data_IF_178735201997
#
_entry.id   IF_178735201997
#
_cell.length_a   1.000
_cell.length_b   1.000
_cell.length_c   1.000
_cell.angle_alpha   90.00
_cell.angle_beta   90.00
_cell.angle_gamma   90.00
#
_symmetry.space_group_name_H-M   'P 1'
#
loop_
_entity.id
_entity.type
_entity.pdbx_description
1 polymer ?
#
# COMPACT_ATOMS: atom_id res chain seq x y z
N UNK A 1 5.40 -3.81 38.73
CA UNK A 1 5.56 -4.66 37.14
C UNK A 1 6.79 -3.68 36.55
N UNK A 2 7.69 -4.68 35.90
CA UNK A 2 9.17 -3.85 35.34
C UNK A 2 8.76 -3.42 33.57
N UNK A 3 8.97 -2.01 33.32
CA UNK A 3 8.43 -2.11 32.11
C UNK A 3 8.56 -3.03 30.56
N UNK A 4 8.27 -3.81 30.30
CA UNK A 4 9.01 -4.97 29.40
C UNK A 4 9.27 -3.90 28.03
N UNK A 5 8.77 -2.68 27.52
CA UNK A 5 8.69 -2.04 26.15
C UNK A 5 9.91 -1.39 25.59
N UNK A 6 10.81 -1.13 26.81
CA UNK A 6 11.98 -0.51 26.49
C UNK A 6 13.06 -0.48 25.53
N UNK A 7 12.85 -1.57 25.30
CA UNK A 7 14.32 -2.29 24.72
C UNK A 7 14.69 -2.59 23.51
N UNK A 8 13.38 -2.60 22.23
CA UNK A 8 13.40 -3.06 20.84
C UNK A 8 13.74 -1.67 19.92
N UNK A 9 13.93 -0.70 20.32
CA UNK A 9 14.60 0.86 19.73
C UNK A 9 15.81 0.67 19.61
N UNK A 10 16.38 0.24 18.91
CA UNK A 10 17.95 0.38 18.70
C UNK A 10 18.39 2.40 18.59
N UNK A 11 19.12 2.37 19.52
CA UNK A 11 19.59 3.98 19.26
C UNK A 11 20.24 4.52 17.94
N UNK A 12 19.51 5.57 17.36
CA UNK A 12 19.89 5.63 16.38
C UNK A 12 20.84 6.40 15.81
N UNK A 13 22.43 5.61 15.63
CA UNK A 13 23.61 6.48 15.17
C UNK A 13 22.59 6.86 13.92
N UNK A 14 22.88 8.40 13.22
CA UNK A 14 22.97 9.10 11.62
C UNK A 14 21.32 8.65 11.01
N UNK A 15 20.44 9.97 11.00
CA UNK A 15 19.98 10.79 10.30
C UNK A 15 18.94 9.58 8.85
N UNK A 16 18.68 8.88 9.33
CA UNK A 16 17.56 8.04 8.52
C UNK A 16 16.70 7.49 9.49
N UNK A 17 15.53 8.24 9.79
CA UNK A 17 14.16 7.85 10.69
C UNK A 17 12.62 7.96 10.07
N UNK A 18 13.07 7.15 8.98
CA UNK A 18 11.19 6.58 8.56
C UNK A 18 11.72 5.16 8.28
N UNK A 19 9.89 4.50 9.18
CA UNK A 19 10.06 3.18 8.98
C UNK A 19 8.31 3.08 8.01
N UNK A 20 8.64 2.64 6.78
CA UNK A 20 7.74 2.36 5.61
C UNK A 20 7.29 0.63 5.64
N UNK A 21 6.26 0.68 6.02
CA UNK A 21 5.08 -0.73 5.88
C UNK A 21 4.60 -1.22 4.88
N UNK A 22 4.63 -2.31 4.29
CA UNK A 22 4.01 -2.73 2.94
C UNK A 22 2.81 -3.31 2.83
N UNK A 23 1.62 -2.68 1.89
CA UNK A 23 0.23 -3.80 2.26
C UNK A 23 0.32 -4.00 0.65
N UNK A 24 -0.63 -4.94 0.27
CA UNK A 24 -0.86 -5.28 -1.69
C UNK A 24 -2.07 -5.60 -1.44
N UNK A 25 -3.40 -4.96 -2.27
CA UNK A 25 -4.72 -5.72 -2.31
C UNK A 25 -5.45 -5.15 -3.12
N UNK A 26 -5.41 -5.85 -4.48
CA UNK A 26 -7.03 -6.16 -5.12
C UNK A 26 -6.59 -7.73 -6.14
N UNK A 27 -7.34 -8.72 -6.12
CA UNK A 27 -7.03 -9.81 -6.73
C UNK A 27 -8.78 -9.92 -7.72
N UNK A 28 -9.11 -10.48 -8.27
CA UNK A 28 -9.95 -10.52 -9.00
C UNK A 28 -11.35 -11.66 -8.34
N UNK A 29 -12.28 -11.57 -8.48
CA UNK A 29 -14.11 -11.75 -8.42
C UNK A 29 -13.86 -13.09 -7.69
N UNK A 30 -13.16 -14.07 -8.00
CA UNK A 30 -13.69 -15.77 -7.90
C UNK A 30 -13.29 -15.96 -6.67
N UNK A 31 -12.44 -15.58 -5.32
CA UNK A 31 -11.83 -15.71 -4.20
C UNK A 31 -11.89 -15.26 -3.41
N UNK A 32 -13.35 -14.42 -3.21
CA UNK A 32 -13.29 -13.69 -1.98
C UNK A 32 -13.41 -14.03 -0.43
N UNK A 33 -13.53 -15.44 -0.14
CA UNK A 33 -14.05 -16.39 0.53
C UNK A 33 -12.71 -16.80 1.21
N UNK A 34 -11.98 -16.72 0.69
CA UNK A 34 -10.81 -17.17 1.22
C UNK A 34 -9.33 -16.39 1.47
N UNK A 35 -9.85 -14.93 2.25
CA UNK A 35 -8.96 -14.23 2.02
C UNK A 35 -8.88 -13.26 3.78
N UNK A 36 -10.11 -14.03 4.37
CA UNK A 36 -9.71 -13.50 6.11
C UNK A 36 -8.28 -13.34 6.78
N UNK A 37 -7.57 -14.45 6.95
CA UNK A 37 -6.29 -14.44 7.19
C UNK A 37 -5.49 -13.30 6.57
N UNK A 38 -5.20 -13.36 5.64
CA UNK A 38 -4.56 -12.39 4.73
C UNK A 38 -4.97 -10.73 4.43
N UNK A 39 -6.32 -10.50 4.88
CA UNK A 39 -6.67 -9.11 5.01
C UNK A 39 -6.42 -8.72 6.22
N UNK A 40 -7.14 -9.92 7.34
CA UNK A 40 -6.55 -9.05 8.52
C UNK A 40 -4.94 -8.92 8.66
N UNK A 41 -4.05 -9.91 8.38
CA UNK A 41 -2.49 -9.80 8.30
C UNK A 41 -2.21 -7.90 7.89
N UNK A 42 -2.87 -8.28 6.61
CA UNK A 42 -2.48 -6.79 6.47
C UNK A 42 -2.96 -5.25 6.47
N UNK A 43 -4.39 -5.86 7.07
CA UNK A 43 -5.12 -4.40 8.46
C UNK A 43 -4.27 -4.05 9.83
N UNK A 44 -3.76 -5.57 9.78
CA UNK A 44 -3.06 -5.50 11.34
C UNK A 44 -1.34 -4.64 11.13
N UNK A 45 -0.84 -4.29 10.05
CA UNK A 45 0.18 -3.69 9.44
C UNK A 45 -0.01 -2.43 9.86
N UNK A 46 -1.43 -1.77 9.04
CA UNK A 46 -1.53 -0.47 9.24
C UNK A 46 -2.28 0.33 10.78
N UNK A 47 -2.84 -0.76 11.51
CA UNK A 47 -3.01 -0.68 12.91
C UNK A 47 -1.52 -1.03 13.74
N UNK A 48 -0.87 -1.25 13.36
CA UNK A 48 0.40 -1.47 13.91
C UNK A 48 1.23 -0.09 13.41
N UNK A 49 1.49 0.40 12.30
CA UNK A 49 1.72 1.70 11.99
C UNK A 49 1.53 2.99 12.84
N UNK A 50 0.15 3.30 12.74
CA UNK A 50 -0.18 3.93 13.42
C UNK A 50 0.14 4.11 15.14
N UNK A 51 0.08 2.62 15.82
CA UNK A 51 0.86 2.47 17.09
C UNK A 51 2.01 3.18 17.06
N UNK A 52 2.74 2.49 16.41
CA UNK A 52 4.65 2.20 15.92
C UNK A 52 4.71 4.27 16.02
N UNK A 53 3.82 4.99 15.14
CA UNK A 53 3.57 6.19 15.37
C UNK A 53 3.70 6.91 16.50
N UNK A 54 3.10 6.35 17.24
CA UNK A 54 2.58 7.46 18.22
C UNK A 54 3.52 6.82 19.76
N UNK A 55 4.23 5.72 19.61
CA UNK A 55 5.08 5.37 20.40
C UNK A 55 6.81 5.80 20.08
N UNK A 56 7.00 5.88 18.45
CA UNK A 56 7.89 6.59 18.09
C UNK A 56 7.92 8.09 18.05
N UNK A 57 7.02 8.51 18.30
CA UNK A 57 7.11 10.15 18.34
C UNK A 57 8.04 10.52 19.30
N UNK A 58 8.02 10.30 20.49
CA UNK A 58 9.07 10.65 21.86
C UNK A 58 10.62 10.55 21.08
N UNK A 59 10.98 9.89 20.22
CA UNK A 59 11.91 9.52 19.67
C UNK A 59 12.60 10.52 18.60
N UNK A 60 11.42 10.86 18.07
CA UNK A 60 11.98 11.70 16.67
C UNK A 60 11.68 10.50 15.57
N UNK A 61 10.42 9.62 15.97
CA UNK A 61 10.82 8.99 14.88
C UNK A 61 9.61 8.84 14.05
N UNK A 62 9.59 8.65 12.63
CA UNK A 62 7.99 8.79 11.58
C UNK A 62 7.89 7.24 11.28
N UNK A 63 6.60 7.01 11.11
CA UNK A 63 6.15 5.34 10.94
C UNK A 63 5.41 5.83 10.02
N UNK A 64 5.33 5.01 8.62
CA UNK A 64 3.97 5.11 7.60
C UNK A 64 4.01 3.57 7.21
N UNK A 65 2.89 3.48 6.60
CA UNK A 65 2.36 2.32 5.69
C UNK A 65 2.24 2.86 4.03
N UNK A 66 2.38 1.97 2.97
CA UNK A 66 2.36 2.15 1.97
C UNK A 66 1.14 0.54 1.11
N UNK A 67 0.36 1.16 0.43
CA UNK A 67 -0.58 0.38 0.13
C UNK A 67 -0.48 0.00 -1.24
N UNK A 68 0.23 -0.88 -1.89
CA UNK A 68 0.37 -0.63 -3.51
C UNK A 68 -0.88 -1.26 -4.15
N UNK A 69 -0.96 -0.87 -5.51
CA UNK A 69 -2.00 -1.41 -6.06
C UNK A 69 -1.48 -2.86 -7.12
N UNK A 70 -1.99 -2.35 -8.30
CA UNK A 70 -1.41 -3.64 -9.32
C UNK A 70 0.18 -3.54 -9.86
N UNK A 71 0.79 -4.13 -9.66
CA UNK A 71 2.70 -3.61 -9.65
C UNK A 71 3.18 -4.78 -10.75
N UNK A 72 3.75 -4.96 -11.71
CA UNK A 72 4.40 -5.80 -12.43
C UNK A 72 5.26 -6.73 -11.65
N UNK A 73 5.60 -7.31 -11.66
CA UNK A 73 6.85 -7.99 -10.79
C UNK A 73 7.09 -9.67 -11.56
N UNK A 74 7.85 -10.03 -11.00
CA UNK A 74 8.10 -11.36 -11.42
C UNK A 74 7.23 -12.31 -10.91
N UNK A 75 6.75 -11.94 -9.19
CA UNK A 75 5.72 -12.90 -8.95
C UNK A 75 4.08 -12.81 -9.13
N UNK A 76 3.86 -11.55 -9.99
CA UNK A 76 2.91 -11.32 -10.63
C UNK A 76 2.37 -11.85 -11.84
N UNK A 77 3.13 -11.64 -12.49
CA UNK A 77 3.28 -12.13 -13.88
C UNK A 77 3.76 -13.63 -13.71
N UNK A 78 3.88 -14.33 -13.37
CA UNK A 78 3.68 -15.79 -12.94
C UNK A 78 2.19 -16.04 -12.49
N UNK A 79 1.48 -15.09 -11.80
CA UNK A 79 0.72 -15.64 -11.01
C UNK A 79 -1.04 -15.17 -10.89
N UNK A 80 -0.83 -13.88 -12.17
CA UNK A 80 -2.17 -13.53 -13.27
C UNK A 80 -1.84 -13.58 -14.73
N UNK A 81 -2.89 -14.25 -14.79
CA UNK A 81 -3.32 -14.96 -16.30
C UNK A 81 -3.67 -13.21 -17.03
N UNK A 82 -3.51 -13.49 -18.43
CA UNK A 82 -3.62 -11.90 -19.10
C UNK A 82 -5.13 -10.94 -18.90
N UNK A 83 -6.26 -12.20 -18.72
CA UNK A 83 -7.75 -11.71 -18.25
C UNK A 83 -7.26 -10.57 -16.90
N UNK A 84 -6.93 -11.40 -15.83
CA UNK A 84 -6.65 -10.98 -14.90
C UNK A 84 -6.20 -10.16 -14.51
N UNK A 85 -4.77 -9.46 -15.67
CA UNK A 85 -3.88 -8.26 -15.78
C UNK A 85 -4.76 -7.47 -16.79
N UNK A 86 -5.52 -7.28 -17.27
CA UNK A 86 -6.16 -6.40 -18.04
C UNK A 86 -7.44 -6.37 -17.75
N UNK A 87 -8.26 -7.24 -16.40
CA UNK A 87 -9.24 -6.57 -15.31
C UNK A 87 -8.63 -5.48 -14.46
N UNK A 88 -7.04 -6.04 -13.41
CA UNK A 88 -6.53 -4.92 -12.56
C UNK A 88 -6.06 -3.82 -13.13
N UNK A 89 -5.33 -4.06 -14.92
CA UNK A 89 -5.66 -2.29 -14.85
C UNK A 89 -6.75 -1.27 -15.10
N UNK A 90 -7.60 -2.40 -16.17
CA UNK A 90 -8.89 -1.15 -16.17
C UNK A 90 -9.46 -1.38 -15.04
N UNK A 91 -8.88 -1.43 -13.78
CA UNK A 91 -10.01 -0.78 -12.25
C UNK A 91 -8.59 0.86 -12.07
N UNK A 92 -7.87 0.75 -12.71
CA UNK A 92 -6.85 1.62 -12.31
C UNK A 92 -7.14 3.09 -13.08
N UNK A 93 -7.43 4.05 -12.54
CA UNK A 93 -7.28 5.19 -13.26
C UNK A 93 -6.13 5.67 -14.24
N UNK A 94 -5.29 5.03 -14.04
CA UNK A 94 -3.88 4.92 -14.97
C UNK A 94 -3.68 3.84 -15.60
N UNK A 95 -4.45 3.43 -16.60
CA UNK A 95 -4.12 2.40 -17.43
C UNK A 95 -3.26 1.72 -17.94
N UNK A 96 -2.34 1.18 -16.89
CA UNK A 96 -0.85 0.52 -17.07
C UNK A 96 -0.93 -0.36 -15.62
N UNK A 97 0.03 -1.06 -15.78
CA UNK A 97 0.48 -1.58 -14.58
C UNK A 97 1.51 -0.39 -13.94
N UNK A 98 2.02 -0.73 -12.56
CA UNK A 98 2.73 -0.12 -12.12
C UNK A 98 4.15 -0.81 -11.91
N UNK A 99 5.13 0.31 -11.71
CA UNK A 99 6.20 -0.69 -12.24
C UNK A 99 7.04 -0.21 -10.58
N UNK A 100 8.03 -1.25 -10.20
CA UNK A 100 9.16 -1.17 -9.04
C UNK A 100 9.34 0.69 -8.84
N UNK A 101 9.55 1.28 -9.53
CA UNK A 101 9.93 2.37 -9.72
C UNK A 101 8.49 3.56 -9.13
N UNK A 102 7.79 3.11 -9.76
CA UNK A 102 6.38 3.82 -9.18
C UNK A 102 6.14 4.11 -7.83
N UNK A 103 6.47 2.25 -7.27
CA UNK A 103 6.30 2.36 -5.78
C UNK A 103 7.55 3.16 -4.94
N UNK A 104 8.83 2.83 -5.44
CA UNK A 104 9.96 2.95 -4.58
C UNK A 104 9.98 4.85 -4.31
N UNK A 105 9.37 5.60 -5.29
CA UNK A 105 9.51 6.78 -4.95
C UNK A 105 8.75 7.34 -4.07
N UNK A 106 7.29 6.74 -3.42
CA UNK A 106 6.82 6.99 -2.13
C UNK A 106 7.96 6.59 -0.52
N UNK A 107 8.17 5.69 -0.52
CA UNK A 107 9.09 5.15 0.68
C UNK A 107 10.67 6.39 0.51
N UNK A 108 10.62 6.59 -1.14
CA UNK A 108 12.01 7.74 -0.81
C UNK A 108 11.89 9.38 -0.05
N UNK A 109 10.24 9.46 -0.56
CA UNK A 109 9.96 10.54 -0.04
C UNK A 109 9.70 10.85 1.18
N UNK A 110 8.77 9.69 1.73
CA UNK A 110 8.81 9.22 3.13
C UNK A 110 10.56 9.15 4.22
N UNK A 111 10.97 8.61 3.56
CA UNK A 111 12.93 8.88 3.97
C UNK A 111 13.41 9.89 4.25
N UNK A 112 12.75 11.03 3.18
CA UNK A 112 13.70 12.35 3.11
C UNK A 112 12.61 13.71 4.29
N UNK A 113 13.66 14.83 4.35
CA UNK A 113 12.89 15.38 5.55
C UNK A 113 12.16 16.51 4.65
N UNK A 114 11.82 16.46 3.45
CA UNK A 114 10.92 16.57 3.06
C UNK A 114 9.39 15.93 3.36
N UNK A 115 9.37 15.17 3.96
CA UNK A 115 8.23 14.40 4.97
C UNK A 115 8.17 14.04 6.45
N UNK A 116 8.80 15.55 6.65
CA UNK A 116 9.31 15.79 8.23
C UNK A 116 7.79 16.19 9.04
N UNK A 117 6.44 16.27 8.01
CA UNK A 117 5.25 16.29 8.82
C UNK A 117 4.32 15.61 8.41
N UNK A 118 4.87 14.03 8.12
CA UNK A 118 4.26 13.06 7.78
C UNK A 118 4.69 11.92 8.16
N UNK A 119 3.39 11.08 9.59
CA UNK A 119 3.26 10.11 10.19
C UNK A 119 2.03 9.45 10.30
N UNK A 120 2.06 8.33 10.45
CA UNK A 120 1.01 7.77 11.24
C UNK A 120 -0.13 7.35 10.10
N UNK A 121 0.37 7.78 8.75
CA UNK A 121 -0.52 7.36 7.20
C UNK A 121 -0.22 5.83 6.75
N UNK A 122 -1.41 5.90 6.29
CA UNK A 122 -1.14 4.69 5.32
C UNK A 122 -1.45 5.26 3.39
N UNK A 123 -0.62 5.18 2.55
CA UNK A 123 -0.82 5.38 1.67
C UNK A 123 -0.94 4.83 0.51
N UNK A 124 -2.14 4.86 -0.40
CA UNK A 124 -2.19 3.97 -1.72
C UNK A 124 -1.37 4.53 -3.03
N UNK A 125 -0.88 3.36 -3.65
CA UNK A 125 0.28 3.72 -4.28
C UNK A 125 -0.56 2.75 -5.76
N UNK A 126 -1.38 3.40 -5.98
CA UNK A 126 -2.68 1.79 -6.96
C UNK A 126 -2.77 2.82 -8.59
N UNK A 127 -2.06 3.62 -8.65
CA UNK A 127 -2.73 4.31 -9.94
C UNK A 127 -4.20 4.60 -10.10
N UNK A 128 -4.93 4.79 -8.90
CA UNK A 128 -5.97 5.30 -8.44
C UNK A 128 -7.13 4.54 -8.25
N UNK A 129 -7.19 3.12 -8.29
CA UNK A 129 -7.50 1.92 -8.62
C UNK A 129 -8.39 2.33 -6.96
N UNK A 130 -8.34 2.75 -6.10
CA UNK A 130 -8.85 3.05 -4.92
C UNK A 130 -9.88 4.47 -4.90
N UNK A 131 -9.69 4.99 -5.53
CA UNK A 131 -10.14 6.82 -5.77
C UNK A 131 -11.73 6.26 -6.53
N UNK A 132 -12.22 5.73 -7.20
CA UNK A 132 -13.37 5.06 -7.82
C UNK A 132 -13.25 4.82 -9.44
N UNK A 133 -14.44 5.13 -9.71
CA UNK A 133 -13.83 4.89 -11.47
C UNK A 133 -14.03 5.92 -12.27
N UNK A 134 -13.45 5.26 -13.84
CA UNK A 134 -12.99 6.30 -14.61
C UNK A 134 -14.38 7.15 -15.13
N UNK A 135 -14.57 7.93 -15.08
CA UNK A 135 -15.68 8.53 -16.18
C UNK A 135 -15.50 8.89 -17.63
N UNK A 136 -15.65 7.72 -18.21
CA UNK A 136 -15.39 7.61 -20.05
C UNK A 136 -16.19 7.10 -20.48
N UNK A 137 -17.05 7.65 -21.64
CA UNK A 137 -18.13 7.49 -22.15
C UNK A 137 -18.05 5.90 -22.86
N UNK A 138 -16.75 4.77 -22.49
CA UNK A 138 -16.57 3.45 -23.18
C UNK A 138 -16.44 2.70 -21.53
N UNK A 139 -16.98 3.00 -20.06
CA UNK A 139 -16.94 2.47 -19.43
C UNK A 139 -18.00 2.46 -18.69
N UNK A 140 -19.22 3.26 -19.45
CA UNK A 140 -20.66 3.59 -19.49
C UNK A 140 -21.22 2.63 -20.14
N UNK A 141 -20.37 2.63 -21.68
CA UNK A 141 -21.42 1.73 -22.34
C UNK A 141 -21.07 -0.14 -22.08
N UNK A 142 -19.73 0.16 -21.59
CA UNK A 142 -19.24 -1.74 -20.88
C UNK A 142 -20.21 -2.04 -19.73
N UNK A 143 -20.48 -0.55 -18.90
CA UNK A 143 -21.66 -1.12 -17.59
C UNK A 143 -22.72 -1.57 -17.97
N UNK A 144 -23.13 -1.13 -19.26
CA UNK A 144 -24.49 -1.05 -19.70
C UNK A 144 -24.62 -2.12 -20.22
N UNK A 145 -23.59 -2.97 -21.00
CA UNK A 145 -24.07 -3.95 -21.38
C UNK A 145 -23.66 -5.43 -20.14
N UNK A 146 -23.62 -5.13 -19.07
CA UNK A 146 -23.33 -6.30 -18.14
C UNK A 146 -24.44 -6.46 -16.96
N UNK A 147 -25.45 -4.65 -17.17
CA UNK A 147 -26.46 -5.00 -16.47
C UNK A 147 -27.72 -5.44 -16.60
#
# INVERSE_FOLDING_TARGET
MRRCGARSWPRPRTRDRSRVAFRRSRRSRDRAARQVAHTTAKGGVIAMTKSLAAEGARYGVRANSISPGFVSTPATDKAVDAEGKAWQVGNALIQRPGTGEDIAYMPLYLASDESSWVTGQNYSVDGGATAGWRNDSETDRLAAKNG
#
